data_IF_613571621719
#
_entry.id   IF_613571621719
#
_cell.length_a   1.000
_cell.length_b   1.000
_cell.length_c   1.000
_cell.angle_alpha   90.00
_cell.angle_beta   90.00
_cell.angle_gamma   90.00
#
_symmetry.space_group_name_H-M   'P 1'
#
loop_
_entity.id
_entity.type
_entity.pdbx_description
1 polymer ?
#
# COMPACT_ATOMS: atom_id res chain seq x y z
N UNK A 1 37.41 -71.65 0.87
CA UNK A 1 36.44 -71.77 0.07
C UNK A 1 35.88 -69.49 0.86
N UNK A 2 35.84 -68.66 0.16
CA UNK A 2 35.61 -67.30 0.89
C UNK A 2 34.36 -66.78 0.14
N UNK A 3 33.28 -66.48 0.24
CA UNK A 3 32.44 -65.40 -0.69
C UNK A 3 32.68 -64.17 0.07
N UNK A 4 32.43 -63.20 -1.22
CA UNK A 4 32.64 -61.96 -0.98
C UNK A 4 31.28 -61.49 -0.20
N UNK A 5 31.31 -60.45 0.66
CA UNK A 5 30.41 -59.67 1.34
C UNK A 5 30.72 -58.17 0.70
N UNK A 6 29.22 -57.90 -0.29
CA UNK A 6 29.69 -56.48 -0.72
C UNK A 6 29.84 -55.25 -0.35
N UNK A 7 30.23 -54.77 0.57
CA UNK A 7 30.61 -53.47 1.21
C UNK A 7 29.95 -52.16 0.06
N UNK A 8 28.69 -52.36 -0.19
CA UNK A 8 27.53 -50.44 -0.53
C UNK A 8 28.29 -49.84 0.13
N UNK A 9 28.98 -48.89 -0.54
CA UNK A 9 29.45 -47.55 0.25
C UNK A 9 28.66 -46.74 -0.54
N UNK A 10 27.67 -46.12 0.23
CA UNK A 10 26.66 -45.37 -0.12
C UNK A 10 27.76 -43.80 -0.39
N UNK A 11 27.86 -42.81 -1.15
CA UNK A 11 28.55 -41.58 -1.85
C UNK A 11 26.69 -41.15 -1.40
N UNK A 12 27.28 -39.71 -0.32
CA UNK A 12 25.58 -38.67 -0.58
C UNK A 12 25.70 -37.81 -1.46
N UNK A 13 24.66 -37.90 -2.16
CA UNK A 13 24.37 -36.85 -3.37
C UNK A 13 24.42 -36.05 -2.51
N UNK A 14 25.44 -35.01 -2.69
CA UNK A 14 25.33 -33.07 -2.63
C UNK A 14 24.58 -32.74 -4.13
N UNK A 15 23.23 -32.62 -3.21
CA UNK A 15 22.12 -31.92 -4.47
C UNK A 15 22.86 -30.63 -4.61
N UNK A 16 22.96 -29.49 -5.40
CA UNK A 16 23.65 -28.52 -5.57
C UNK A 16 22.24 -27.60 -4.47
N UNK A 17 22.38 -26.74 -4.12
CA UNK A 17 21.23 -26.30 -2.97
C UNK A 17 20.98 -24.76 -4.40
N UNK A 18 19.76 -24.90 -4.61
CA UNK A 18 19.37 -23.60 -5.60
C UNK A 18 20.10 -22.55 -4.99
N UNK A 19 21.05 -22.02 -6.04
CA UNK A 19 21.63 -20.62 -6.20
C UNK A 19 20.08 -19.86 -6.45
N UNK A 20 19.51 -19.30 -5.55
CA UNK A 20 18.62 -17.95 -5.45
C UNK A 20 19.86 -16.98 -5.88
N UNK A 21 19.72 -16.40 -7.56
CA UNK A 21 20.44 -15.43 -7.53
C UNK A 21 19.57 -14.48 -6.76
N UNK A 22 20.10 -13.24 -6.08
CA UNK A 22 20.25 -12.61 -5.36
C UNK A 22 20.85 -10.94 -6.28
N UNK A 23 20.19 -11.11 -7.29
CA UNK A 23 20.59 -9.92 -8.17
C UNK A 23 19.62 -9.04 -7.48
N UNK A 24 20.54 -8.25 -6.34
CA UNK A 24 20.32 -6.68 -6.40
C UNK A 24 20.71 -6.16 -7.19
N UNK A 25 19.53 -5.14 -7.64
CA UNK A 25 19.95 -4.15 -8.44
C UNK A 25 20.83 -3.12 -7.85
N UNK A 26 22.13 -2.66 -8.35
CA UNK A 26 22.76 -1.91 -7.91
C UNK A 26 22.84 -0.63 -8.22
N UNK A 27 21.28 0.23 -7.24
CA UNK A 27 21.16 1.64 -7.75
C UNK A 27 22.33 2.28 -7.84
N UNK A 28 23.35 2.34 -7.46
CA UNK A 28 24.59 3.64 -7.34
C UNK A 28 25.23 2.84 -9.15
N UNK A 29 24.49 1.63 -9.70
CA UNK A 29 25.52 1.30 -11.46
C UNK A 29 24.32 0.64 -12.44
N UNK A 30 23.03 1.09 -11.69
CA UNK A 30 21.66 1.06 -12.59
C UNK A 30 21.89 2.04 -13.47
N UNK A 31 21.54 2.05 -14.91
CA UNK A 31 20.78 2.89 -15.61
C UNK A 31 19.40 3.41 -15.47
N UNK A 32 19.00 4.71 -15.44
CA UNK A 32 18.18 5.50 -15.18
C UNK A 32 16.95 5.30 -16.38
N UNK A 33 16.29 4.75 -16.93
CA UNK A 33 15.50 4.52 -17.80
C UNK A 33 14.16 5.66 -17.44
N UNK A 34 13.92 6.30 -17.93
CA UNK A 34 12.68 7.62 -18.22
C UNK A 34 12.15 6.67 -19.06
N UNK A 35 10.59 6.76 -18.30
CA UNK A 35 9.17 5.95 -19.21
C UNK A 35 8.50 7.15 -19.80
N UNK A 36 8.76 7.42 -20.67
CA UNK A 36 7.23 9.07 -21.43
C UNK A 36 5.98 7.87 -22.00
N UNK A 37 5.57 9.20 -22.50
CA UNK A 37 4.39 8.81 -23.75
C UNK A 37 4.72 8.07 -24.67
N UNK A 38 6.13 8.26 -25.45
CA UNK A 38 6.63 7.39 -26.51
C UNK A 38 7.03 6.28 -26.08
N UNK A 39 6.86 6.16 -24.87
CA UNK A 39 7.37 4.34 -24.46
C UNK A 39 5.72 3.55 -24.29
N UNK A 40 4.85 4.43 -24.74
CA UNK A 40 3.15 3.51 -24.96
C UNK A 40 2.54 4.18 -23.29
N UNK A 41 3.07 5.01 -22.11
CA UNK A 41 2.43 5.39 -21.26
C UNK A 41 1.11 6.37 -21.62
N UNK A 42 0.12 6.28 -20.82
CA UNK A 42 -1.04 7.34 -21.69
C UNK A 42 -0.82 8.52 -21.79
N UNK A 43 -0.18 8.85 -20.35
CA UNK A 43 -0.29 10.37 -19.76
C UNK A 43 1.32 10.29 -19.40
N UNK A 44 1.81 11.51 -19.27
CA UNK A 44 3.06 12.28 -18.29
C UNK A 44 2.72 11.92 -16.39
N UNK A 45 1.29 11.91 -16.41
CA UNK A 45 0.74 12.40 -14.62
C UNK A 45 0.44 10.76 -14.25
N UNK A 46 1.35 10.05 -13.44
CA UNK A 46 1.11 8.58 -13.06
C UNK A 46 0.76 8.76 -11.38
N UNK A 47 -0.48 8.38 -11.13
CA UNK A 47 -1.16 8.41 -9.71
C UNK A 47 -0.46 7.39 -8.72
N UNK A 48 -0.70 6.17 -8.99
CA UNK A 48 -0.03 5.43 -8.31
C UNK A 48 0.93 4.29 -9.15
N UNK A 49 1.68 3.47 -8.99
CA UNK A 49 2.44 2.50 -9.07
C UNK A 49 2.23 1.13 -8.14
N UNK A 50 2.00 0.03 -9.05
CA UNK A 50 2.17 -1.18 -8.46
C UNK A 50 2.89 -2.28 -9.11
N UNK A 51 3.67 -3.18 -8.92
CA UNK A 51 3.95 -3.91 -9.01
C UNK A 51 3.39 -5.48 -8.64
N UNK A 52 2.79 -6.34 -10.23
CA UNK A 52 2.02 -7.29 -9.69
C UNK A 52 3.01 -8.57 -9.41
N UNK A 53 2.29 -9.69 -8.83
CA UNK A 53 3.29 -11.09 -8.32
C UNK A 53 3.39 -11.61 -10.00
N UNK A 54 2.94 -11.15 -10.79
CA UNK A 54 3.57 -11.55 -12.65
C UNK A 54 5.10 -11.41 -12.77
N UNK A 55 4.91 -9.87 -12.16
CA UNK A 55 6.10 -9.05 -12.28
C UNK A 55 5.58 -7.87 -12.99
N UNK A 56 4.37 -7.50 -13.82
CA UNK A 56 4.23 -6.70 -14.23
C UNK A 56 4.24 -5.20 -13.53
N UNK A 57 4.39 -4.03 -14.34
CA UNK A 57 4.58 -2.51 -13.52
C UNK A 57 3.11 -2.02 -13.99
N UNK A 58 2.09 -1.83 -13.02
CA UNK A 58 0.88 -1.36 -13.17
C UNK A 58 1.34 0.56 -13.17
N UNK A 59 0.58 1.36 -13.83
CA UNK A 59 0.37 2.54 -13.61
C UNK A 59 -0.88 3.23 -13.87
N UNK A 60 -1.45 3.94 -13.02
CA UNK A 60 -2.92 4.81 -12.91
C UNK A 60 -2.64 6.44 -13.17
N UNK A 61 -3.63 6.59 -14.19
CA UNK A 61 -3.52 7.70 -15.02
C UNK A 61 -4.85 8.14 -15.16
N UNK A 62 -5.25 9.70 -15.68
CA UNK A 62 -6.45 9.96 -15.78
C UNK A 62 -6.83 9.44 -17.16
N UNK A 63 -6.13 9.42 -18.02
CA UNK A 63 -6.40 9.01 -19.41
C UNK A 63 -6.33 6.97 -19.50
N UNK A 64 -6.51 6.26 -18.73
CA UNK A 64 -6.27 4.92 -18.87
C UNK A 64 -5.52 4.05 -17.52
N UNK A 65 -5.53 3.09 -17.35
CA UNK A 65 -4.75 1.76 -17.00
C UNK A 65 -3.32 1.40 -17.67
N UNK A 66 -2.30 1.55 -17.36
CA UNK A 66 -1.46 1.48 -17.99
C UNK A 66 -0.71 0.07 -17.29
N UNK A 67 -0.27 -0.89 -17.90
CA UNK A 67 0.42 -2.32 -17.89
C UNK A 67 1.48 -2.48 -18.68
N UNK A 68 2.50 -2.77 -17.67
CA UNK A 68 4.40 -2.99 -18.58
C UNK A 68 4.55 -4.05 -18.18
N UNK A 69 5.28 -5.08 -19.11
CA UNK A 69 6.11 -6.54 -18.69
C UNK A 69 7.56 -5.91 -18.88
N UNK A 70 7.80 -4.71 -19.20
CA UNK A 70 9.77 -4.20 -19.01
C UNK A 70 9.47 -4.20 -20.40
N UNK A 71 9.17 -4.67 -21.50
CA UNK A 71 9.42 -4.10 -22.77
C UNK A 71 8.38 -3.40 -23.61
N UNK A 72 6.84 -3.73 -22.96
CA UNK A 72 5.74 -3.51 -24.37
C UNK A 72 4.72 -2.71 -22.84
N UNK A 73 4.27 -1.87 -23.41
CA UNK A 73 2.83 -1.26 -22.63
C UNK A 73 1.41 -1.29 -23.39
N UNK A 74 0.89 -2.36 -22.48
CA UNK A 74 -0.70 -2.11 -22.53
C UNK A 74 -0.95 -1.36 -22.20
N UNK A 75 -2.22 -0.56 -22.90
CA UNK A 75 -3.27 0.34 -21.99
C UNK A 75 -4.63 0.07 -22.01
N UNK A 76 -5.67 0.00 -21.05
CA UNK A 76 -6.81 -0.02 -20.80
C UNK A 76 -7.41 1.20 -20.53
N UNK A 77 -8.33 1.03 -21.91
CA UNK A 77 -9.24 2.63 -21.81
C UNK A 77 -10.89 1.88 -21.55
N UNK A 78 -11.72 3.11 -21.03
CA UNK A 78 -13.27 2.50 -21.29
C UNK A 78 -13.69 2.75 -22.49
N UNK A 79 -14.61 1.25 -22.45
CA UNK A 79 -15.13 1.13 -24.20
C UNK A 79 -16.83 0.96 -23.68
N UNK A 80 -17.88 2.09 -24.45
CA UNK A 80 -19.11 2.04 -24.10
C UNK A 80 -19.48 0.46 -24.05
N UNK A 81 -18.99 0.33 -25.64
CA UNK A 81 -19.52 -0.55 -25.79
C UNK A 81 -19.17 -2.25 -25.57
N UNK A 82 -18.30 -2.18 -24.10
CA UNK A 82 -17.60 -3.16 -23.69
C UNK A 82 -18.01 -3.21 -21.92
N UNK A 83 -18.84 -3.76 -21.75
CA UNK A 83 -19.46 -4.17 -19.78
C UNK A 83 -17.68 -4.69 -19.42
N UNK A 84 -16.74 -5.38 -20.15
CA UNK A 84 -16.02 -5.69 -19.51
C UNK A 84 -14.33 -4.88 -19.58
N UNK A 85 -14.56 -4.17 -19.95
CA UNK A 85 -13.48 -2.72 -20.16
C UNK A 85 -13.59 -2.54 -18.54
N UNK A 86 -12.53 -1.51 -18.42
CA UNK A 86 -12.76 -0.24 -17.28
C UNK A 86 -13.60 0.34 -17.24
N UNK A 87 -14.43 0.43 -15.99
CA UNK A 87 -15.30 1.64 -15.93
C UNK A 87 -15.07 3.30 -16.12
N UNK A 88 -14.32 3.61 -16.22
CA UNK A 88 -13.91 4.87 -16.70
C UNK A 88 -12.26 5.02 -17.11
N UNK A 89 -11.36 6.29 -17.45
CA UNK A 89 -10.44 6.07 -17.87
C UNK A 89 -9.18 6.81 -16.39
N UNK A 90 -10.09 7.73 -15.60
CA UNK A 90 -9.21 8.10 -14.44
C UNK A 90 -9.36 6.98 -13.50
N UNK A 91 -8.02 6.31 -13.65
CA UNK A 91 -7.66 5.41 -12.84
C UNK A 91 -6.83 6.41 -11.50
N UNK A 92 -6.78 5.88 -10.45
CA UNK A 92 -6.65 6.46 -9.13
C UNK A 92 -5.47 5.73 -8.39
N UNK A 93 -6.11 4.55 -7.86
CA UNK A 93 -5.43 3.99 -6.93
C UNK A 93 -5.24 2.56 -7.41
N UNK A 94 -4.38 1.60 -7.29
CA UNK A 94 -4.10 0.42 -7.55
C UNK A 94 -3.81 -0.53 -6.03
N UNK A 95 -3.86 -2.02 -6.27
CA UNK A 95 -4.18 -2.75 -4.87
C UNK A 95 -4.21 -3.97 -5.89
N UNK A 96 -2.95 -5.15 -4.90
CA UNK A 96 -3.03 -6.90 -6.02
C UNK A 96 -3.66 -7.32 -4.51
N UNK A 97 -4.76 -7.88 -4.84
CA UNK A 97 -5.31 -8.82 -3.78
C UNK A 97 -4.49 -10.16 -3.20
N UNK A 98 -4.96 -10.90 -2.26
CA UNK A 98 -4.01 -11.98 -1.92
C UNK A 98 -4.52 -13.41 -2.52
N UNK A 99 -5.63 -12.88 -3.55
CA UNK A 99 -5.94 -14.20 -4.50
C UNK A 99 -5.31 -13.63 -6.19
N UNK A 100 -4.58 -12.70 -6.13
CA UNK A 100 -3.84 -12.03 -7.13
C UNK A 100 -4.61 -11.50 -8.44
N UNK A 101 -6.37 -10.58 -8.15
CA UNK A 101 -6.90 -9.90 -8.57
C UNK A 101 -6.56 -8.52 -8.86
N UNK A 102 -6.06 -7.21 -9.35
CA UNK A 102 -5.83 -6.76 -9.16
C UNK A 102 -7.00 -5.39 -9.08
N UNK A 103 -6.82 -4.44 -7.87
CA UNK A 103 -8.44 -3.47 -7.53
C UNK A 103 -7.79 -1.93 -8.23
N UNK A 104 -8.59 -1.38 -9.22
CA UNK A 104 -8.61 0.27 -9.45
C UNK A 104 -9.60 0.89 -9.09
N UNK A 105 -8.92 1.94 -8.54
CA UNK A 105 -9.71 3.03 -7.76
C UNK A 105 -10.08 3.48 -9.37
N UNK A 106 -11.37 4.12 -9.64
CA UNK A 106 -11.77 4.94 -10.62
C UNK A 106 -12.48 6.23 -10.36
N UNK A 107 -12.03 7.24 -11.01
CA UNK A 107 -12.40 9.04 -10.23
C UNK A 107 -13.62 9.02 -10.81
N UNK A 108 -15.03 8.86 -9.43
CA UNK A 108 -16.07 9.37 -9.88
C UNK A 108 -16.95 7.67 -10.34
N UNK A 109 -16.76 6.69 -10.21
CA UNK A 109 -16.85 5.66 -10.73
C UNK A 109 -16.67 4.03 -9.62
N UNK A 110 -16.05 4.75 -8.52
CA UNK A 110 -15.98 3.85 -7.59
C UNK A 110 -14.29 2.64 -7.85
N UNK A 111 -14.98 1.42 -7.51
CA UNK A 111 -13.53 0.50 -7.28
C UNK A 111 -13.77 -0.52 -8.84
N UNK A 112 -13.08 -1.24 -9.58
CA UNK A 112 -13.10 -2.30 -10.46
C UNK A 112 -12.00 -3.01 -10.28
N UNK A 113 -12.30 -4.42 -10.48
CA UNK A 113 -11.41 -5.66 -9.93
C UNK A 113 -11.32 -6.16 -11.90
N UNK A 114 -9.69 -6.51 -11.86
CA UNK A 114 -9.27 -6.54 -13.45
C UNK A 114 -8.82 -8.52 -12.72
N UNK A 115 -9.51 -8.80 -13.24
CA UNK A 115 -9.09 -10.65 -13.54
C UNK A 115 -7.59 -11.22 -14.90
N UNK A 116 -6.83 -10.95 -14.46
CA UNK A 116 -5.60 -11.16 -15.01
C UNK A 116 -5.57 -12.69 -15.99
N UNK A 117 -6.56 -13.92 -15.73
CA UNK A 117 -6.85 -14.99 -16.39
C UNK A 117 -7.77 -14.41 -17.34
N UNK A 118 -8.70 -13.09 -17.70
CA UNK A 118 -9.14 -13.08 -18.48
C UNK A 118 -9.24 -11.85 -19.32
N UNK A 119 -8.31 -11.43 -18.63
CA UNK A 119 -7.96 -9.32 -19.18
C UNK A 119 -9.30 -9.02 -19.03
N UNK A 120 -10.00 -8.68 -18.26
CA UNK A 120 -11.40 -8.21 -18.00
C UNK A 120 -11.70 -7.61 -16.88
N UNK A 121 -12.28 -6.47 -16.81
CA UNK A 121 -12.88 -5.60 -15.71
C UNK A 121 -14.47 -5.56 -14.89
N UNK A 122 -14.24 -5.72 -13.82
CA UNK A 122 -15.77 -5.58 -13.54
C UNK A 122 -15.74 -5.09 -12.44
N UNK A 123 -16.71 -4.00 -12.47
CA UNK A 123 -17.04 -2.76 -12.21
C UNK A 123 -17.76 -3.63 -9.98
N UNK A 124 -17.44 -2.89 -9.51
CA UNK A 124 -17.39 -2.98 -7.83
C UNK A 124 -19.41 -2.25 -7.55
N UNK A 125 -20.04 -3.32 -7.31
CA UNK A 125 -21.46 -3.16 -7.38
C UNK A 125 -21.40 -2.56 -5.78
N UNK A 126 -22.55 -1.57 -5.64
CA UNK A 126 -22.68 -0.99 -4.05
C UNK A 126 -23.91 -1.78 -3.52
N UNK A 127 -23.80 -1.81 -2.70
CA UNK A 127 -24.45 -2.62 -1.72
C UNK A 127 -25.61 -2.05 -1.07
N UNK A 128 -26.69 -2.32 0.30
CA UNK A 128 -27.59 -1.77 0.60
C UNK A 128 -27.31 -0.51 1.57
N UNK A 129 -27.75 0.40 1.27
CA UNK A 129 -27.20 1.59 2.38
C UNK A 129 -26.19 2.78 1.63
N UNK A 130 -25.48 2.12 0.20
CA UNK A 130 -24.76 3.11 -0.20
C UNK A 130 -24.83 3.63 -1.48
N UNK A 131 -25.26 4.83 -1.75
CA UNK A 131 -26.38 5.48 -2.75
C UNK A 131 -24.91 5.89 -3.81
N UNK A 132 -24.73 5.84 -5.12
CA UNK A 132 -23.94 6.25 -5.75
C UNK A 132 -23.95 7.59 -6.08
N UNK A 133 -24.37 8.63 -5.82
CA UNK A 133 -25.00 9.69 -6.20
C UNK A 133 -23.96 11.25 -5.50
N UNK A 134 -22.89 10.41 -4.38
CA UNK A 134 -22.32 11.43 -3.76
C UNK A 134 -20.73 10.85 -3.36
N UNK A 135 -21.01 9.33 -3.65
CA UNK A 135 -19.73 8.52 -2.67
C UNK A 135 -19.05 7.86 -3.68
N UNK A 136 -18.14 8.39 -4.83
CA UNK A 136 -17.41 7.72 -5.98
C UNK A 136 -15.83 7.92 -5.90
N UNK A 137 -15.16 9.03 -5.06
CA UNK A 137 -13.99 8.84 -4.58
C UNK A 137 -13.87 8.05 -3.67
N UNK A 138 -12.46 7.17 -4.83
CA UNK A 138 -11.58 6.06 -3.44
C UNK A 138 -10.47 6.88 -2.68
N UNK A 139 -10.30 7.46 -1.93
CA UNK A 139 -9.51 8.15 -1.09
C UNK A 139 -8.03 7.20 -0.71
N UNK A 140 -8.52 5.96 -0.39
CA UNK A 140 -7.86 4.91 0.39
C UNK A 140 -8.17 3.45 0.06
N UNK A 141 -7.34 2.76 -0.25
CA UNK A 141 -7.92 1.59 -0.41
C UNK A 141 -6.51 0.20 -0.24
N UNK A 142 -6.90 -0.36 0.80
CA UNK A 142 -6.12 -1.02 1.82
C UNK A 142 -6.41 -2.73 1.89
N UNK A 143 -5.64 -3.50 2.43
CA UNK A 143 -6.12 -5.08 2.78
C UNK A 143 -5.83 -4.69 3.61
N UNK A 144 -7.01 -5.53 4.69
CA UNK A 144 -7.95 -5.86 6.26
C UNK A 144 -6.96 -6.88 6.89
N UNK A 145 -6.62 -7.00 8.12
CA UNK A 145 -5.89 -8.54 8.13
C UNK A 145 -6.41 -9.42 8.16
N UNK A 146 -8.18 -9.84 7.42
CA UNK A 146 -8.24 -11.28 6.88
C UNK A 146 -8.24 -11.10 5.50
N UNK A 147 -7.63 -9.88 5.13
CA UNK A 147 -7.52 -10.24 3.09
C UNK A 147 -8.35 -9.80 2.90
N UNK A 148 -9.70 -9.38 3.32
CA UNK A 148 -10.53 -8.26 2.32
C UNK A 148 -10.15 -7.11 2.40
N UNK A 149 -10.74 -6.65 1.43
CA UNK A 149 -10.28 -5.06 0.93
C UNK A 149 -11.42 -4.24 1.79
N UNK A 150 -10.67 -2.82 2.17
CA UNK A 150 -11.29 -1.81 2.97
C UNK A 150 -10.56 -0.49 2.10
N UNK A 151 -12.30 0.32 1.73
CA UNK A 151 -11.87 1.49 1.49
C UNK A 151 -12.13 2.30 1.80
N UNK A 152 -11.45 3.74 2.20
CA UNK A 152 -12.02 5.17 2.46
C UNK A 152 -12.67 6.00 0.99
N UNK A 153 -14.32 6.34 1.39
CA UNK A 153 -14.44 7.40 0.08
C UNK A 153 -14.22 8.69 0.55
N UNK A 154 -13.94 9.51 -0.66
CA UNK A 154 -13.86 10.69 -0.65
C UNK A 154 -14.47 11.89 0.52
N UNK A 155 -16.24 10.46 1.21
CA UNK A 155 -17.05 11.57 2.14
C UNK A 155 -16.37 11.08 3.43
N UNK A 156 -15.08 10.30 3.45
CA UNK A 156 -14.82 9.64 4.66
C UNK A 156 -15.38 8.84 5.32
N UNK A 157 -16.18 7.90 3.92
CA UNK A 157 -16.87 6.98 4.67
C UNK A 157 -15.78 5.52 4.53
N UNK A 158 -16.05 4.44 5.61
CA UNK A 158 -15.49 3.16 5.34
C UNK A 158 -16.44 2.49 5.09
N UNK A 159 -15.79 1.80 4.05
CA UNK A 159 -16.73 0.64 3.34
C UNK A 159 -15.69 -0.83 3.30
N UNK A 160 -16.15 -1.92 3.03
CA UNK A 160 -15.82 -3.38 3.11
C UNK A 160 -16.05 -3.98 1.77
N UNK A 161 -15.34 -3.75 0.78
CA UNK A 161 -15.69 -4.82 -0.37
C UNK A 161 -15.24 -6.57 -0.38
N UNK A 162 -16.46 -6.85 -0.28
CA UNK A 162 -17.13 -8.52 -0.37
C UNK A 162 -17.17 -9.46 -1.70
N UNK A 163 -15.88 -10.05 -2.23
CA UNK A 163 -15.67 -11.22 -3.07
C UNK A 163 -16.30 -12.11 -2.79
N UNK A 164 -17.91 -12.54 -3.06
CA UNK A 164 -18.57 -13.87 -3.57
C UNK A 164 -17.75 -14.56 -4.39
N UNK A 165 -17.43 -16.06 -4.23
CA UNK A 165 -17.11 -16.76 -5.94
C UNK A 165 -17.75 -16.92 -6.65
N UNK A 166 -19.30 -16.78 -6.68
CA UNK A 166 -20.04 -16.68 -7.65
C UNK A 166 -20.62 -15.56 -8.49
N UNK A 167 -20.44 -13.97 -7.64
CA UNK A 167 -20.78 -12.82 -7.85
C UNK A 167 -19.77 -11.79 -8.36
N UNK A 168 -20.64 -10.63 -9.16
CA UNK A 168 -19.75 -9.64 -8.93
C UNK A 168 -19.08 -8.77 -7.48
N UNK A 169 -18.22 -8.23 -7.32
CA UNK A 169 -17.74 -7.85 -5.82
C UNK A 169 -18.91 -6.66 -5.86
N UNK A 170 -19.29 -6.99 -4.13
CA UNK A 170 -19.99 -5.81 -3.45
C UNK A 170 -19.51 -5.05 -2.69
N UNK A 171 -19.46 -3.52 -2.96
CA UNK A 171 -19.03 -2.43 -1.69
C UNK A 171 -20.05 -2.88 -0.38
N UNK A 172 -20.08 -3.05 0.77
CA UNK A 172 -20.80 -3.06 1.86
C UNK A 172 -20.75 -1.83 2.84
N UNK A 173 -20.90 -1.59 3.45
CA UNK A 173 -21.11 -0.47 5.41
C UNK A 173 -20.08 -1.60 5.91
N UNK A 174 -19.54 -1.83 6.89
CA UNK A 174 -19.28 -2.91 7.98
C UNK A 174 -20.25 -3.10 8.97
N UNK A 175 -20.92 -3.87 9.13
CA UNK A 175 -22.27 -4.45 9.95
C UNK A 175 -22.43 -3.52 10.96
N UNK A 176 -23.75 -3.50 11.36
CA UNK A 176 -24.35 -2.40 12.54
C UNK A 176 -23.68 -2.30 13.97
N UNK A 177 -22.73 -2.77 14.24
CA UNK A 177 -22.11 -2.38 15.71
C UNK A 177 -21.53 -1.21 15.77
N UNK A 178 -21.71 -0.46 14.94
CA UNK A 178 -20.98 1.04 14.83
C UNK A 178 -21.84 2.08 14.32
N UNK A 179 -22.01 2.84 15.38
CA UNK A 179 -22.55 4.12 14.76
C UNK A 179 -21.75 5.02 14.13
N UNK A 180 -22.16 5.28 12.79
CA UNK A 180 -21.31 6.86 12.25
C UNK A 180 -20.38 6.83 11.57
N UNK A 181 -19.99 6.00 10.57
CA UNK A 181 -18.37 5.53 10.06
C UNK A 181 -18.01 7.15 8.61
N UNK A 182 -18.44 7.73 9.43
CA UNK A 182 -17.87 9.46 8.46
C UNK A 182 -16.62 9.81 9.41
N UNK A 183 -15.72 9.48 9.49
CA UNK A 183 -14.52 10.17 10.21
C UNK A 183 -14.37 11.96 9.77
N UNK A 184 -14.22 12.19 11.52
CA UNK A 184 -14.24 13.84 11.55
C UNK A 184 -13.28 14.41 10.48
N UNK A 185 -12.26 13.55 10.16
CA UNK A 185 -11.05 14.24 9.77
C UNK A 185 -10.62 13.30 7.97
N UNK A 186 -9.92 14.05 7.23
CA UNK A 186 -9.81 13.39 5.69
C UNK A 186 -8.52 11.88 6.58
N UNK A 187 -9.23 10.97 6.01
CA UNK A 187 -8.04 9.48 6.15
C UNK A 187 -6.93 10.03 5.04
N UNK A 188 -6.34 9.84 5.38
CA UNK A 188 -4.77 9.92 4.76
C UNK A 188 -4.35 8.50 3.88
N UNK A 189 -3.96 8.12 5.32
CA UNK A 189 -3.66 6.27 4.68
C UNK A 189 -4.48 5.09 5.47
N UNK A 190 -4.40 3.79 5.24
CA UNK A 190 -4.81 2.54 6.33
C UNK A 190 -4.09 1.60 6.10
N UNK A 191 -3.87 0.67 7.19
CA UNK A 191 -3.01 -0.82 6.88
C UNK A 191 -3.51 -1.32 8.09
N UNK A 192 -3.68 -2.75 7.15
CA UNK A 192 -3.76 -3.85 7.99
C UNK A 192 -3.04 -4.35 8.67
N UNK A 193 -2.83 -5.12 10.21
CA UNK A 193 -1.84 -5.84 10.99
C UNK A 193 -1.88 -6.98 10.84
N UNK A 194 -1.21 -8.07 11.49
CA UNK A 194 -1.18 -9.33 11.46
C UNK A 194 -1.98 -9.85 12.54
N UNK A 195 -2.47 -8.86 13.60
CA UNK A 195 -3.01 -9.67 14.60
C UNK A 195 -4.70 -8.69 15.00
N UNK A 196 -5.15 -8.51 13.60
CA UNK A 196 -6.39 -8.53 13.11
C UNK A 196 -7.11 -6.88 13.53
N UNK A 197 -5.42 -6.04 13.35
CA UNK A 197 -6.34 -4.76 13.45
C UNK A 197 -6.34 -4.06 12.05
N UNK A 198 -6.91 -3.16 12.01
CA UNK A 198 -7.08 -2.00 10.71
C UNK A 198 -6.57 -0.81 11.05
N UNK A 199 -5.54 -0.19 10.82
CA UNK A 199 -5.34 0.90 11.20
C UNK A 199 -5.24 1.89 10.13
N UNK A 200 -6.00 3.37 10.70
CA UNK A 200 -6.32 4.47 9.71
C UNK A 200 -5.66 5.90 10.53
N UNK A 201 -5.09 6.55 9.76
CA UNK A 201 -4.27 7.87 9.81
C UNK A 201 -5.38 8.87 9.32
N UNK A 202 -5.37 10.36 9.75
CA UNK A 202 -6.25 11.42 9.91
C UNK A 202 -5.10 11.92 9.49
N UNK A 203 -5.55 13.27 9.20
CA UNK A 203 -5.08 14.88 9.28
C UNK A 203 -4.56 14.96 11.11
N UNK A 204 -5.68 14.71 11.81
CA UNK A 204 -5.52 14.59 13.17
C UNK A 204 -5.56 13.72 13.99
N UNK A 205 -5.72 12.35 13.87
CA UNK A 205 -6.06 11.27 14.77
C UNK A 205 -5.75 9.97 14.32
N UNK A 206 -4.80 9.42 14.75
CA UNK A 206 -4.78 7.73 14.67
C UNK A 206 -5.79 7.14 14.95
N UNK A 207 -6.54 6.35 14.42
CA UNK A 207 -7.97 4.74 14.87
C UNK A 207 -7.04 3.59 14.45
N UNK A 208 -7.85 2.86 15.54
CA UNK A 208 -7.60 1.66 15.30
C UNK A 208 -9.03 0.92 15.60
N UNK A 209 -9.21 0.28 14.48
CA UNK A 209 -10.29 -0.81 14.26
C UNK A 209 -9.95 -2.53 14.71
N UNK A 210 -10.48 -2.73 15.61
CA UNK A 210 -10.11 -4.43 15.82
C UNK A 210 -11.13 -5.17 14.95
N UNK A 211 -10.69 -6.44 14.12
CA UNK A 211 -11.73 -6.57 13.30
C UNK A 211 -11.86 -7.93 13.46
N UNK A 212 -10.82 -8.85 14.50
CA UNK A 212 -10.92 -9.90 14.62
C UNK A 212 -10.82 -10.68 15.68
N UNK A 213 -11.60 -11.37 16.71
CA UNK A 213 -11.28 -11.80 17.94
C UNK A 213 -13.00 -11.32 18.88
N UNK A 214 -12.87 -11.23 19.88
CA UNK A 214 -14.40 -11.25 20.49
C UNK A 214 -14.15 -9.52 21.09
N UNK A 215 -13.47 -8.84 21.22
CA UNK A 215 -13.27 -7.38 21.59
C UNK A 215 -13.49 -6.60 19.96
N UNK A 216 -14.35 -7.40 19.19
CA UNK A 216 -14.78 -6.08 17.78
C UNK A 216 -15.29 -4.85 17.95
N UNK A 217 -14.02 -3.94 17.97
CA UNK A 217 -14.23 -2.16 18.13
C UNK A 217 -13.70 -1.36 17.33
N UNK A 218 -13.47 -0.36 17.24
CA UNK A 218 -12.77 0.89 17.76
C UNK A 218 -12.43 0.74 18.78
N UNK A 219 -10.91 0.58 18.79
CA UNK A 219 -10.27 0.69 20.18
C UNK A 219 -10.09 2.04 20.66
N UNK A 220 -9.34 2.53 19.70
CA UNK A 220 -8.84 4.33 19.80
C UNK A 220 -8.60 4.76 18.58
N UNK A 221 -8.88 6.30 19.54
CA UNK A 221 -8.90 7.26 18.61
C UNK A 221 -7.56 8.03 19.50
N UNK A 222 -6.56 7.94 19.14
CA UNK A 222 -5.20 8.73 19.54
C UNK A 222 -4.75 10.03 19.32
N UNK A 223 -5.37 11.55 19.66
CA UNK A 223 -4.89 12.20 19.01
C UNK A 223 -3.66 12.86 18.97
N UNK A 224 -2.98 12.61 17.76
CA UNK A 224 -1.73 13.07 17.20
C UNK A 224 -1.86 14.87 17.87
N UNK A 225 -0.35 14.50 17.65
CA UNK A 225 0.45 15.92 18.11
C UNK A 225 -0.11 16.85 17.20
N UNK A 226 -0.91 17.67 17.29
CA UNK A 226 -1.11 18.68 16.27
C UNK A 226 0.11 19.55 15.13
N UNK A 227 -0.28 19.09 14.19
CA UNK A 227 0.85 19.66 13.31
C UNK A 227 1.42 20.87 13.70
N UNK A 228 2.89 21.20 14.43
CA UNK A 228 3.19 22.77 14.21
C UNK A 228 2.51 23.43 12.99
N UNK A 229 2.08 24.29 13.26
CA UNK A 229 1.26 24.82 12.05
C UNK A 229 2.32 25.60 10.89
N UNK A 230 3.16 24.90 10.33
CA UNK A 230 3.65 25.17 9.28
C UNK A 230 2.85 25.21 7.80
N UNK A 231 2.72 26.67 6.69
CA UNK A 231 1.68 26.83 5.77
C UNK A 231 1.61 26.61 4.92
N UNK A 232 2.37 25.49 4.61
CA UNK A 232 2.20 25.15 3.36
C UNK A 232 0.98 23.59 3.30
N UNK A 233 -0.38 23.68 4.39
CA UNK A 233 -1.08 22.85 4.13
C UNK A 233 -1.78 21.99 2.69
N UNK A 234 -0.64 21.96 1.83
CA UNK A 234 -1.00 21.00 0.56
C UNK A 234 -0.34 19.64 0.47
N UNK A 235 0.47 19.86 1.65
CA UNK A 235 1.05 17.75 1.41
C UNK A 235 1.42 17.26 2.96
N UNK A 236 -0.02 17.43 3.79
CA UNK A 236 0.24 16.28 5.27
C UNK A 236 0.19 15.17 4.84
N UNK A 237 1.13 14.04 4.39
CA UNK A 237 1.22 12.89 4.20
C UNK A 237 1.69 12.18 5.03
N UNK A 238 0.45 11.83 6.23
CA UNK A 238 0.52 11.27 7.22
C UNK A 238 0.24 9.32 6.90
N UNK A 239 1.27 8.83 6.94
CA UNK A 239 1.48 7.71 6.20
C UNK A 239 1.92 6.42 7.40
N UNK A 240 1.28 5.24 7.54
CA UNK A 240 0.87 3.96 7.64
C UNK A 240 2.50 2.92 7.58
N UNK A 241 3.46 2.95 8.44
CA UNK A 241 4.25 1.65 8.14
C UNK A 241 3.97 0.48 8.88
N UNK A 242 3.89 -0.55 8.68
CA UNK A 242 3.85 -1.93 9.04
C UNK A 242 5.42 -2.35 9.45
N UNK A 243 6.12 -2.40 10.47
CA UNK A 243 7.07 -3.40 11.06
C UNK A 243 7.02 -4.29 11.33
N UNK A 244 6.38 -5.80 10.52
CA UNK A 244 5.97 -7.04 11.16
C UNK A 244 6.81 -7.85 11.86
N UNK A 245 8.06 -7.65 11.27
CA UNK A 245 9.53 -8.56 12.28
C UNK A 245 9.19 -7.91 13.79
N UNK A 246 8.78 -7.09 14.10
CA UNK A 246 9.06 -6.04 16.08
C UNK A 246 7.15 -6.25 16.13
N UNK A 247 6.05 -6.58 15.58
CA UNK A 247 4.79 -6.04 15.59
C UNK A 247 4.64 -4.79 16.28
N UNK A 248 5.03 -3.73 15.19
CA UNK A 248 5.21 -2.06 14.96
C UNK A 248 4.60 -1.77 13.75
N UNK A 249 3.31 -0.79 14.28
CA UNK A 249 2.90 0.13 13.44
C UNK A 249 3.54 2.05 13.63
N UNK A 250 4.42 1.92 12.94
CA UNK A 250 4.59 3.34 12.38
C UNK A 250 4.32 4.49 11.87
N UNK A 251 3.62 5.56 12.40
CA UNK A 251 3.33 6.86 12.46
C UNK A 251 3.97 7.60 11.75
N UNK A 252 3.67 7.97 10.54
CA UNK A 252 5.00 8.58 10.08
C UNK A 252 4.19 9.89 9.60
N UNK A 253 4.43 11.08 10.49
CA UNK A 253 4.09 12.55 10.56
C UNK A 253 5.28 13.63 10.04
N UNK A 254 5.30 14.81 9.62
CA UNK A 254 6.26 15.37 8.48
C UNK A 254 7.38 15.77 9.68
N UNK A 255 7.63 15.94 10.99
CA UNK A 255 8.75 15.96 11.90
C UNK A 255 8.66 14.74 13.23
N UNK A 256 7.83 13.68 12.88
CA UNK A 256 7.86 12.95 13.95
C UNK A 256 7.70 11.49 13.00
N UNK A 257 8.37 10.25 13.70
CA UNK A 257 7.39 8.92 13.64
C UNK A 257 7.39 8.06 15.02
N UNK A 258 6.07 7.92 15.21
CA UNK A 258 5.11 7.63 16.06
C UNK A 258 5.47 5.99 16.30
N UNK A 259 5.91 5.17 16.90
CA UNK A 259 5.87 3.24 17.12
C UNK A 259 4.78 3.09 18.12
N UNK A 260 3.97 2.05 17.66
CA UNK A 260 2.68 1.85 18.32
C UNK A 260 2.74 0.04 18.51
N UNK A 261 2.26 0.07 19.32
CA UNK A 261 2.47 -1.82 19.64
C UNK A 261 0.86 -2.25 18.65
N UNK A 262 1.51 -3.22 18.14
CA UNK A 262 0.18 -4.08 17.21
C UNK A 262 -0.82 -4.31 18.01
N UNK A 263 -0.49 -5.19 18.97
CA UNK A 263 -1.40 -5.95 19.88
C UNK A 263 -2.52 -5.20 21.06
N UNK A 264 -1.43 -4.10 21.54
CA UNK A 264 -1.80 -3.34 22.72
C UNK A 264 -2.29 -1.92 22.16
N UNK A 265 -2.05 -1.35 20.93
CA UNK A 265 -2.28 0.12 20.51
C UNK A 265 -1.37 0.78 21.33
N UNK A 266 -0.39 0.88 22.14
CA UNK A 266 -0.32 1.97 22.81
C UNK A 266 1.04 2.50 22.09
N UNK A 267 1.37 3.98 22.16
CA UNK A 267 2.56 3.94 21.91
C UNK A 267 3.56 3.53 22.71
N UNK A 268 4.96 2.97 21.69
CA UNK A 268 5.90 2.64 22.07
C UNK A 268 7.21 3.05 22.31
N UNK A 269 7.46 4.28 21.10
CA UNK A 269 8.39 4.94 21.25
C UNK A 269 7.90 6.37 20.26
N UNK A 270 8.63 7.13 20.02
CA UNK A 270 8.76 8.48 19.70
C UNK A 270 9.91 9.20 19.11
N UNK A 271 10.08 8.90 17.58
CA UNK A 271 10.99 9.43 17.06
C UNK A 271 10.97 11.14 16.61
N UNK A 272 11.80 12.10 17.03
CA UNK A 272 11.89 13.16 16.67
C UNK A 272 12.94 13.25 14.91
N UNK A 273 12.87 13.50 14.22
CA UNK A 273 12.85 13.72 12.94
C UNK A 273 13.74 15.48 12.81
N UNK A 274 15.25 15.08 12.53
CA UNK A 274 16.03 16.54 12.32
C UNK A 274 15.16 17.65 11.23
N UNK A 275 15.10 18.41 11.23
CA UNK A 275 14.70 19.43 10.18
C UNK A 275 15.20 19.36 8.61
N UNK A 276 16.15 18.66 8.51
CA UNK A 276 16.63 18.16 7.11
C UNK A 276 16.08 16.85 6.89
N UNK A 277 15.67 16.35 7.48
CA UNK A 277 15.14 15.01 7.41
C UNK A 277 13.38 14.79 7.73
N UNK A 278 12.71 15.99 7.60
CA UNK A 278 11.14 16.12 7.47
C UNK A 278 10.78 15.38 6.54
N UNK A 279 9.35 14.62 7.00
CA UNK A 279 8.69 13.70 5.81
C UNK A 279 8.31 14.54 5.18
N UNK A 280 8.01 14.54 3.94
CA UNK A 280 7.26 14.96 3.01
C UNK A 280 6.49 14.12 2.46
N UNK A 281 6.80 13.39 1.68
CA UNK A 281 6.27 11.78 0.82
C UNK A 281 6.64 10.47 1.22
N UNK A 282 5.33 10.15 1.41
CA UNK A 282 6.10 8.37 0.53
C UNK A 282 6.93 7.27 1.76
N UNK A 283 6.08 6.90 2.68
CA UNK A 283 7.80 6.12 3.10
C UNK A 283 7.25 4.54 3.17
N UNK A 284 8.08 3.68 3.35
CA UNK A 284 8.49 2.33 3.26
C UNK A 284 9.79 1.79 3.85
N UNK A 285 9.20 0.92 4.28
CA UNK A 285 10.56 -0.20 4.81
C UNK A 285 11.01 -0.98 4.08
N UNK A 286 12.68 -1.04 3.63
CA UNK A 286 13.26 -2.06 2.73
C UNK A 286 13.73 -3.35 3.55
N UNK A 287 13.94 -4.26 3.36
CA UNK A 287 14.53 -5.39 3.94
C UNK A 287 15.27 -5.49 5.38
N UNK A 288 15.79 -4.46 5.67
CA UNK A 288 16.79 -3.95 6.48
C UNK A 288 15.68 -3.56 7.64
N UNK A 289 14.74 -3.10 7.61
CA UNK A 289 13.82 -2.80 8.23
C UNK A 289 14.10 -0.88 8.45
N UNK A 290 14.90 -0.34 7.48
CA UNK A 290 15.22 1.02 7.34
C UNK A 290 13.77 1.81 6.70
N UNK A 291 13.52 2.98 6.66
CA UNK A 291 12.57 3.87 6.06
C UNK A 291 13.28 4.68 4.82
N UNK A 292 12.68 4.23 3.78
CA UNK A 292 12.83 5.22 2.75
C UNK A 292 12.08 6.03 2.70
N UNK A 293 12.23 7.34 2.13
CA UNK A 293 11.05 8.41 2.10
C UNK A 293 12.00 9.23 1.54
N UNK A 294 10.83 10.35 1.18
CA UNK A 294 11.08 11.61 0.25
C UNK A 294 11.08 12.81 1.59
N UNK A 295 12.35 13.50 1.60
CA UNK A 295 12.22 14.87 2.50
C UNK A 295 11.30 15.84 1.98
N UNK A 296 11.18 17.20 2.65
CA UNK A 296 10.68 18.10 2.27
C UNK A 296 11.41 19.18 0.72
N UNK A 297 12.58 18.74 0.71
CA UNK A 297 13.09 19.19 -0.26
C UNK A 297 13.56 17.75 -1.64
N UNK A 298 12.13 16.95 -1.80
CA UNK A 298 12.29 16.36 -3.11
C UNK A 298 13.24 15.29 -3.04
N UNK A 299 13.98 14.84 -2.33
CA UNK A 299 15.17 14.07 -2.01
C UNK A 299 15.22 12.85 -1.25
N UNK A 300 15.22 11.59 -2.29
CA UNK A 300 15.21 10.28 -1.43
C UNK A 300 16.20 9.94 -0.30
N UNK A 301 15.58 10.11 0.91
CA UNK A 301 16.26 9.64 1.72
C UNK A 301 16.41 8.30 2.89
N UNK A 302 17.08 7.33 3.55
CA UNK A 302 17.50 6.12 3.67
C UNK A 302 17.45 6.37 5.73
N UNK A 303 16.78 6.14 6.70
CA UNK A 303 16.61 6.48 7.59
C UNK A 303 16.64 5.24 8.66
N UNK A 304 17.25 4.62 9.91
CA UNK A 304 17.42 3.56 10.69
C UNK A 304 16.09 4.32 11.59
N UNK A 305 14.83 3.85 11.44
CA UNK A 305 13.82 3.80 12.75
C UNK A 305 14.54 4.03 14.51
N UNK A 306 15.51 3.47 14.65
CA UNK A 306 15.83 2.82 15.58
C UNK A 306 17.11 4.06 16.27
N UNK A 307 17.56 5.19 15.39
CA UNK A 307 18.66 5.54 15.52
C UNK A 307 18.16 6.54 15.54
N UNK A 308 17.50 7.25 14.48
CA UNK A 308 16.81 8.38 13.48
C UNK A 308 18.24 9.02 13.09
N UNK A 309 18.68 7.52 12.45
CA UNK A 309 20.08 7.75 12.00
C UNK A 309 19.95 7.90 10.77
N UNK A 310 20.65 8.71 9.73
CA UNK A 310 20.71 7.86 8.24
C UNK A 310 22.38 7.56 8.21
N UNK A 311 22.65 6.44 7.31
CA UNK A 311 23.92 6.46 7.42
C UNK A 311 24.84 6.39 5.79
N UNK A 312 24.05 7.89 5.46
CA UNK A 312 24.77 8.13 3.95
C UNK A 312 25.25 9.52 4.53
N UNK A 313 26.35 9.44 3.99
CA UNK A 313 27.03 10.90 4.35
C UNK A 313 27.04 11.68 3.38
N UNK A 314 26.08 11.64 2.33
CA UNK A 314 25.40 12.32 1.59
C UNK A 314 24.30 13.50 2.06
N UNK A 315 23.48 12.91 3.43
CA UNK A 315 22.05 13.52 3.69
C UNK A 315 23.39 14.44 5.24
N UNK A 316 24.68 14.12 5.45
CA UNK A 316 24.75 15.23 6.45
C UNK A 316 24.28 16.52 5.99
N UNK A 317 24.04 17.45 6.79
CA UNK A 317 23.87 18.78 6.56
C UNK A 317 25.04 19.41 5.88
N UNK A 318 24.82 20.24 4.60
CA UNK A 318 26.18 21.14 4.34
C UNK A 318 26.23 22.09 5.48
N UNK A 319 27.27 22.04 5.93
CA UNK A 319 27.92 22.53 7.21
C UNK A 319 27.31 24.14 7.57
N UNK A 320 26.84 24.64 8.80
CA UNK A 320 26.80 25.78 9.32
C UNK A 320 26.74 27.24 8.77
#
# INVERSE_FOLDING_TARGET
MLRPAHLLACLPLLLPAPLWSQSAVDVERGELRRLTTDDGLPQGFVRDILQDRQGHLWFSTKDGLARSDGYTMTVFRHDDGDSTSISGDHATHLLEDGTGHLWVGIKGRGLDRYDPRRERFTAVRYGEGITPGHYVGIDVLTLGPDGQLWTVSEDKALSVVVTDSAGPPVMRLPSHTYPEFTFPAQVTHAAGDQQGGLWLVTDRSLHRLVLVGTERGMQHELPLPSPTMDHDARFHGHQLVLEPKRDRMWALLSAFAIAFDVRTGSPIDTLHLPAAHQIHRLGTLDREGMLWYEDKFERSCRLSLRTARCPCSTCAPMGT
#
